data_IF_580959387980
#
_entry.id   IF_580959387980
#
_cell.length_a   1.000
_cell.length_b   1.000
_cell.length_c   1.000
_cell.angle_alpha   90.00
_cell.angle_beta   90.00
_cell.angle_gamma   90.00
#
_symmetry.space_group_name_H-M   'P 1'
#
loop_
_entity.id
_entity.type
_entity.pdbx_description
1 polymer ?
#
# COMPACT_ATOMS: atom_id res chain seq x y z
N UNK A 1 1.13 2.59 -28.29
CA UNK A 1 2.57 1.33 -26.83
C UNK A 1 1.69 0.45 -26.01
N UNK A 2 2.82 -0.77 -26.57
CA UNK A 2 2.53 -1.84 -25.85
C UNK A 2 1.96 -1.52 -24.03
N UNK A 3 1.28 -1.46 -23.86
CA UNK A 3 1.14 -1.48 -22.02
C UNK A 3 1.44 -2.61 -21.54
N UNK A 4 2.40 -3.24 -22.04
CA UNK A 4 3.05 -4.42 -21.07
C UNK A 4 4.95 -3.97 -20.97
N UNK A 5 5.18 -3.04 -21.81
CA UNK A 5 6.00 -2.27 -21.09
C UNK A 5 5.96 -1.47 -19.85
N UNK A 6 5.07 -0.84 -19.72
CA UNK A 6 4.64 -0.40 -18.44
C UNK A 6 4.17 -1.13 -17.11
N UNK A 7 4.87 -2.40 -17.11
CA UNK A 7 4.42 -3.61 -15.67
C UNK A 7 5.37 -3.31 -14.75
N UNK A 8 6.74 -3.32 -15.22
CA UNK A 8 7.37 -3.30 -14.23
C UNK A 8 7.87 -1.61 -13.66
N UNK A 9 7.48 -1.17 -13.98
CA UNK A 9 7.11 0.43 -13.50
C UNK A 9 6.11 0.58 -12.13
N UNK A 10 4.91 -0.15 -12.50
CA UNK A 10 3.67 -0.13 -11.86
C UNK A 10 3.51 -1.31 -10.69
N UNK A 11 4.05 -2.48 -11.00
CA UNK A 11 3.94 -3.63 -10.36
C UNK A 11 5.25 -4.45 -10.05
N UNK A 12 5.77 -4.53 -8.52
CA UNK A 12 6.64 -5.55 -8.15
C UNK A 12 6.98 -6.38 -8.60
N UNK A 13 5.79 -7.36 -9.01
CA UNK A 13 5.73 -8.49 -9.32
C UNK A 13 4.74 -8.95 -9.85
N UNK A 14 4.97 -10.55 -10.89
CA UNK A 14 3.11 -10.97 -11.41
C UNK A 14 3.68 -12.18 -11.32
N UNK A 15 2.32 -13.12 -10.71
CA UNK A 15 2.77 -14.45 -10.13
C UNK A 15 1.17 -15.49 -11.21
N UNK A 16 1.59 -16.54 -11.85
CA UNK A 16 0.77 -16.59 -11.84
C UNK A 16 0.32 -18.56 -11.70
N UNK A 17 -0.48 -18.67 -11.39
CA UNK A 17 -0.91 -20.04 -10.43
C UNK A 17 -1.92 -20.78 -11.67
N UNK A 18 -1.23 -21.90 -11.88
CA UNK A 18 -1.98 -22.90 -12.70
C UNK A 18 -1.96 -24.11 -12.45
N UNK A 19 -2.36 -24.99 -12.88
CA UNK A 19 -2.51 -26.57 -13.49
C UNK A 19 -2.22 -26.97 -14.61
N UNK A 20 -1.03 -28.00 -15.04
CA UNK A 20 -0.34 -28.09 -16.38
C UNK A 20 -1.50 -29.32 -17.00
N UNK A 21 -1.99 -30.13 -16.10
CA UNK A 21 -3.13 -30.78 -16.57
C UNK A 21 -4.41 -31.03 -16.85
N UNK A 22 -4.90 -29.44 -15.52
CA UNK A 22 -6.17 -29.34 -15.60
C UNK A 22 -6.97 -28.35 -16.85
N UNK A 23 -8.04 -28.89 -17.63
CA UNK A 23 -8.63 -27.92 -18.17
C UNK A 23 -8.77 -26.46 -17.97
N UNK A 24 -9.29 -26.11 -16.39
CA UNK A 24 -9.58 -25.10 -16.07
C UNK A 24 -8.52 -23.95 -16.18
N UNK A 25 -7.14 -24.64 -16.36
CA UNK A 25 -6.18 -23.79 -16.66
C UNK A 25 -5.25 -23.30 -17.41
N UNK A 26 -6.02 -24.06 -18.63
CA UNK A 26 -5.23 -24.06 -19.86
C UNK A 26 -5.30 -22.67 -20.61
N UNK A 27 -6.01 -21.88 -20.31
CA UNK A 27 -5.80 -20.10 -20.50
C UNK A 27 -4.81 -19.65 -19.97
N UNK A 28 -4.88 -19.97 -18.84
CA UNK A 28 -3.30 -18.85 -18.04
C UNK A 28 -2.29 -19.91 -18.77
N UNK A 29 -2.03 -21.02 -18.79
CA UNK A 29 -0.80 -21.80 -19.23
C UNK A 29 -0.31 -21.42 -20.46
N UNK A 30 -1.25 -21.38 -21.63
CA UNK A 30 -1.39 -21.00 -23.38
C UNK A 30 -0.95 -19.89 -23.11
N UNK A 31 -1.47 -18.64 -22.53
CA UNK A 31 -1.18 -17.09 -22.52
C UNK A 31 -0.46 -16.93 -22.00
N UNK A 32 0.40 -17.53 -21.08
CA UNK A 32 1.93 -17.23 -20.22
C UNK A 32 2.97 -17.44 -21.27
N UNK A 33 2.80 -18.69 -21.89
CA UNK A 33 4.06 -19.72 -22.74
C UNK A 33 3.45 -18.57 -24.50
N UNK A 34 2.98 -17.93 -24.52
CA UNK A 34 2.69 -17.27 -25.67
C UNK A 34 3.65 -15.81 -25.34
N UNK A 35 3.29 -15.26 -24.41
CA UNK A 35 3.24 -14.19 -24.23
C UNK A 35 4.56 -13.97 -23.34
N UNK A 36 5.81 -14.80 -22.40
CA UNK A 36 6.72 -15.03 -21.64
C UNK A 36 7.73 -14.29 -22.20
N UNK A 37 8.21 -14.36 -23.26
CA UNK A 37 9.37 -14.07 -23.81
C UNK A 37 8.90 -12.58 -23.91
N UNK A 38 8.25 -12.13 -24.35
CA UNK A 38 7.51 -11.08 -25.17
C UNK A 38 7.82 -9.94 -23.60
N UNK A 39 7.15 -10.87 -22.37
CA UNK A 39 7.09 -9.73 -21.55
C UNK A 39 7.99 -9.32 -20.33
N UNK A 40 9.22 -10.76 -20.68
CA UNK A 40 10.49 -10.72 -20.02
C UNK A 40 11.18 -9.75 -20.26
N UNK A 41 11.25 -9.22 -21.83
CA UNK A 41 12.19 -8.85 -23.11
C UNK A 41 11.38 -7.33 -22.54
N UNK A 42 10.61 -7.06 -22.54
CA UNK A 42 10.01 -5.64 -21.87
C UNK A 42 10.35 -5.15 -20.60
N UNK A 43 10.15 -5.98 -19.62
CA UNK A 43 10.54 -5.85 -18.44
C UNK A 43 11.65 -6.63 -17.79
N UNK A 44 12.60 -6.55 -17.75
CA UNK A 44 13.81 -7.76 -17.86
C UNK A 44 14.21 -7.67 -15.76
N UNK A 45 13.92 -6.74 -15.35
CA UNK A 45 13.99 -6.34 -13.61
C UNK A 45 12.71 -6.98 -13.49
N UNK A 46 11.59 -7.28 -13.62
CA UNK A 46 10.44 -7.82 -13.06
C UNK A 46 10.23 -8.49 -13.04
N UNK A 47 9.84 -9.66 -11.58
CA UNK A 47 9.96 -11.00 -11.04
C UNK A 47 8.46 -11.47 -12.17
N UNK A 48 8.56 -12.34 -13.28
CA UNK A 48 7.39 -12.83 -13.66
C UNK A 48 7.65 -14.02 -13.09
N UNK A 49 6.52 -15.02 -12.84
CA UNK A 49 6.52 -16.49 -12.19
C UNK A 49 5.35 -17.05 -12.55
N UNK A 50 5.82 -18.33 -13.07
CA UNK A 50 4.63 -19.22 -13.10
C UNK A 50 4.76 -20.34 -12.02
N UNK A 51 3.69 -20.90 -10.99
CA UNK A 51 3.60 -21.61 -10.36
C UNK A 51 2.58 -22.62 -10.61
N UNK A 52 3.03 -23.82 -11.00
CA UNK A 52 2.26 -25.18 -10.88
C UNK A 52 2.15 -25.50 -9.93
N UNK A 53 0.73 -26.44 -9.91
CA UNK A 53 0.73 -27.49 -8.88
C UNK A 53 -1.37 -28.26 -9.20
N UNK A 54 -0.84 -29.46 -8.66
CA UNK A 54 -2.26 -30.17 -8.67
C UNK A 54 -3.12 -29.71 -8.38
N UNK A 55 -4.23 -29.72 -8.74
CA UNK A 55 -5.50 -29.30 -8.84
C UNK A 55 -5.27 -27.72 -8.42
N UNK A 56 -4.36 -27.11 -8.56
CA UNK A 56 -4.54 -25.65 -8.64
C UNK A 56 -5.55 -24.93 -8.85
N UNK A 57 -6.21 -23.39 -8.65
CA UNK A 57 -7.03 -22.73 -8.69
C UNK A 57 -6.09 -21.49 -9.70
N UNK A 58 -6.48 -21.83 -10.84
CA UNK A 58 -5.58 -20.68 -11.67
C UNK A 58 -6.05 -19.14 -11.43
N UNK A 59 -5.11 -18.57 -11.04
CA UNK A 59 -5.28 -17.07 -10.58
C UNK A 59 -3.95 -16.35 -10.73
N UNK A 60 -3.88 -14.94 -11.29
CA UNK A 60 -2.96 -14.46 -11.30
C UNK A 60 -3.43 -13.10 -10.30
N UNK A 61 -1.56 -13.27 -9.08
CA UNK A 61 -1.89 -12.42 -8.28
C UNK A 61 -0.19 -11.17 -8.35
N UNK A 62 -0.83 -10.06 -7.59
CA UNK A 62 0.61 -9.37 -7.73
C UNK A 62 0.42 -8.99 -6.24
N UNK A 63 1.58 -8.12 -5.90
CA UNK A 63 1.96 -7.64 -5.10
C UNK A 63 1.85 -6.24 -4.60
N UNK A 64 0.90 -5.34 -3.75
CA UNK A 64 0.63 -4.17 -4.11
C UNK A 64 0.90 -3.37 -2.13
N UNK A 65 1.11 -2.66 -2.20
CA UNK A 65 1.57 -1.99 -1.25
C UNK A 65 -0.17 -0.67 -0.66
N UNK A 66 -0.45 -1.19 0.26
CA UNK A 66 -2.03 -0.45 0.07
C UNK A 66 -1.85 0.81 2.03
N UNK A 67 -2.04 2.07 1.70
CA UNK A 67 -1.91 2.52 2.75
C UNK A 67 -2.93 2.39 3.56
N UNK A 68 -3.48 3.23 4.63
CA UNK A 68 -4.58 3.25 5.09
C UNK A 68 -5.58 4.81 4.76
N UNK A 69 -4.98 5.06 4.05
CA UNK A 69 -5.54 6.46 3.14
C UNK A 69 -6.25 5.69 1.81
N UNK A 70 -5.77 4.91 1.22
CA UNK A 70 -6.27 3.84 0.51
C UNK A 70 -7.61 2.97 0.64
N UNK A 71 -7.73 2.33 1.93
CA UNK A 71 -8.64 1.84 2.63
C UNK A 71 -9.65 2.70 3.18
N UNK A 72 -9.08 3.80 3.51
CA UNK A 72 -10.56 4.68 3.81
C UNK A 72 -11.25 5.55 2.41
N UNK A 73 -10.44 5.46 1.64
CA UNK A 73 -11.18 6.11 0.66
C UNK A 73 -12.11 5.61 -0.20
N UNK A 74 -11.70 3.77 -0.36
CA UNK A 74 -12.23 2.70 -0.19
C UNK A 74 -13.66 2.68 0.16
N UNK A 75 -13.50 2.80 2.05
CA UNK A 75 -14.93 2.19 2.56
C UNK A 75 -15.65 3.79 2.43
N UNK A 76 -15.36 4.72 2.45
CA UNK A 76 -15.88 6.07 1.96
C UNK A 76 -16.83 6.23 0.51
N UNK A 77 -16.04 5.69 -0.68
CA UNK A 77 -16.73 5.37 -1.82
C UNK A 77 -17.33 3.88 -2.20
N UNK A 78 -17.55 3.15 -1.03
CA UNK A 78 -18.53 1.86 -1.24
C UNK A 78 -19.18 2.26 0.20
N UNK A 79 -19.22 3.40 0.59
CA UNK A 79 -20.52 3.83 1.66
C UNK A 79 -20.26 2.18 2.93
N UNK A 80 -18.83 2.02 3.44
CA UNK A 80 -18.89 0.29 3.86
C UNK A 80 -19.09 0.96 5.46
N UNK A 81 -18.93 2.46 6.11
CA UNK A 81 -19.15 3.11 7.26
C UNK A 81 -20.88 2.55 7.81
N UNK A 82 -20.95 1.92 8.76
CA UNK A 82 -22.87 1.37 9.53
C UNK A 82 -22.26 1.56 10.75
N UNK A 83 -23.63 1.94 10.91
CA UNK A 83 -24.09 2.11 12.88
C UNK A 83 -24.39 0.95 13.32
N UNK A 84 -24.57 0.50 14.46
CA UNK A 84 -25.38 -0.77 14.85
C UNK A 84 -26.55 -1.00 14.28
N UNK A 85 -27.19 0.12 13.53
CA UNK A 85 -28.84 0.02 13.44
C UNK A 85 -28.82 -0.27 11.65
N UNK A 86 -27.52 -0.56 11.21
CA UNK A 86 -27.33 -1.12 9.77
C UNK A 86 -27.46 0.24 8.93
N UNK A 87 -27.46 1.40 9.13
CA UNK A 87 -27.82 2.87 8.67
C UNK A 87 -25.92 3.15 8.11
N UNK A 88 -25.76 3.98 7.18
CA UNK A 88 -24.51 4.70 7.33
C UNK A 88 -24.18 5.74 7.77
N UNK A 89 -22.64 5.15 8.72
CA UNK A 89 -22.55 6.33 9.82
C UNK A 89 -21.92 7.50 9.78
N UNK A 90 -22.80 8.44 9.28
CA UNK A 90 -22.22 9.79 9.21
C UNK A 90 -21.06 10.63 10.09
N UNK A 91 -20.74 10.05 11.21
CA UNK A 91 -19.91 10.37 12.27
C UNK A 91 -18.56 10.31 11.51
N UNK A 92 -18.04 8.09 11.51
CA UNK A 92 -17.73 7.85 11.25
C UNK A 92 -16.85 8.03 9.71
N UNK A 93 -18.05 8.62 8.38
CA UNK A 93 -17.19 9.08 7.57
C UNK A 93 -16.80 10.38 7.96
N UNK A 94 -17.29 11.37 8.23
CA UNK A 94 -16.74 12.14 9.07
C UNK A 94 -15.50 12.24 9.32
N UNK A 95 -14.74 11.51 10.47
CA UNK A 95 -14.07 10.90 10.72
C UNK A 95 -12.72 10.50 10.25
N UNK A 96 -12.96 9.66 9.32
CA UNK A 96 -12.40 9.45 7.68
C UNK A 96 -12.14 10.37 7.12
N UNK A 97 -12.82 11.11 6.89
CA UNK A 97 -12.71 12.26 5.92
C UNK A 97 -11.65 13.27 7.09
N UNK A 98 -11.79 13.47 8.13
CA UNK A 98 -10.86 14.83 8.57
C UNK A 98 -9.47 13.69 8.85
N UNK A 99 -9.12 12.58 8.83
CA UNK A 99 -8.13 12.22 8.79
C UNK A 99 -7.33 11.99 7.73
N UNK A 100 -7.97 11.81 6.33
CA UNK A 100 -7.31 12.33 4.78
C UNK A 100 -7.20 13.87 4.75
N UNK A 101 -7.80 14.41 5.68
CA UNK A 101 -7.38 15.85 5.68
C UNK A 101 -6.19 16.08 6.65
N UNK A 102 -5.67 15.20 7.62
CA UNK A 102 -4.71 16.02 8.57
C UNK A 102 -3.60 16.07 7.20
N UNK A 103 -2.80 17.19 8.14
CA UNK A 103 -1.39 17.57 7.49
C UNK A 103 -0.47 16.71 8.15
N UNK A 104 0.26 15.68 8.03
CA UNK A 104 1.07 14.88 8.19
C UNK A 104 2.31 15.59 8.44
N UNK A 105 2.63 16.19 7.42
CA UNK A 105 3.68 16.93 7.66
C UNK A 105 3.59 18.35 8.39
N UNK A 106 2.59 18.74 8.73
CA UNK A 106 2.58 19.72 10.24
C UNK A 106 2.94 18.81 11.29
N UNK A 107 2.21 17.63 11.46
CA UNK A 107 2.43 17.08 12.54
C UNK A 107 3.97 16.20 13.21
N UNK A 108 4.63 15.78 11.84
CA UNK A 108 6.34 15.45 11.98
C UNK A 108 6.74 16.56 12.25
N UNK A 109 6.81 17.19 11.80
CA UNK A 109 7.55 18.80 12.03
C UNK A 109 7.36 19.15 13.78
N UNK A 110 5.86 19.23 13.83
CA UNK A 110 6.18 19.76 15.79
C UNK A 110 6.85 18.30 16.30
N UNK A 111 6.52 17.47 16.10
CA UNK A 111 7.08 16.25 16.71
C UNK A 111 8.39 16.17 16.52
N UNK A 112 9.31 16.67 15.55
CA UNK A 112 11.03 16.85 15.81
C UNK A 112 11.30 18.04 16.10
N UNK A 113 10.45 18.81 16.09
CA UNK A 113 10.86 20.16 16.78
C UNK A 113 11.23 20.04 18.71
N UNK A 114 10.59 18.95 18.85
CA UNK A 114 11.43 18.30 20.20
C UNK A 114 12.61 17.05 20.46
N UNK A 115 13.49 17.65 21.06
CA UNK A 115 14.60 16.81 21.65
C UNK A 115 14.25 15.10 21.56
N UNK A 116 14.88 14.07 21.09
CA UNK A 116 14.63 12.89 21.30
C UNK A 116 13.66 12.01 20.68
N UNK A 117 12.71 13.33 20.00
CA UNK A 117 11.86 12.77 19.04
C UNK A 117 12.07 12.66 17.67
N UNK A 118 13.57 13.52 17.40
CA UNK A 118 13.60 13.56 15.92
C UNK A 118 14.17 12.22 15.54
N UNK A 119 14.21 11.55 14.71
CA UNK A 119 14.97 10.43 14.44
C UNK A 119 16.44 10.76 14.18
N UNK A 120 17.00 12.02 13.82
CA UNK A 120 18.24 12.59 13.35
C UNK A 120 19.01 12.64 14.86
N UNK A 121 18.45 12.91 15.50
CA UNK A 121 19.00 13.55 17.25
C UNK A 121 18.14 12.40 18.19
N UNK A 122 18.07 11.51 18.32
CA UNK A 122 17.24 10.26 19.16
C UNK A 122 18.02 10.69 20.05
N UNK A 123 18.76 11.19 20.98
CA UNK A 123 19.42 11.22 22.51
C UNK A 123 19.25 12.62 22.84
N UNK A 124 18.78 12.98 24.09
CA UNK A 124 18.98 14.61 24.33
C UNK A 124 20.75 15.24 24.89
N UNK A 125 20.23 15.84 24.01
CA UNK A 125 21.75 16.92 24.11
C UNK A 125 22.38 16.89 25.53
N UNK A 126 23.12 16.75 26.19
CA UNK A 126 23.53 16.72 27.23
C UNK A 126 23.89 18.15 27.90
N UNK A 127 23.73 18.85 26.32
CA UNK A 127 23.32 20.54 26.96
C UNK A 127 22.41 21.23 27.75
N UNK A 128 21.30 20.16 27.49
CA UNK A 128 20.11 20.82 27.98
C UNK A 128 19.17 19.47 28.28
N UNK A 129 19.77 18.98 29.17
CA UNK A 129 18.91 17.68 29.68
C UNK A 129 16.96 17.87 30.22
N UNK A 130 17.39 18.97 30.51
CA UNK A 130 16.27 19.66 31.51
C UNK A 130 15.35 20.64 30.34
N UNK A 131 15.39 20.34 29.28
CA UNK A 131 14.99 21.24 27.78
C UNK A 131 12.94 21.18 28.15
N UNK A 132 12.54 20.66 28.28
CA UNK A 132 10.81 20.69 28.83
C UNK A 132 11.29 22.28 29.62
N UNK A 133 11.68 21.95 30.80
CA UNK A 133 11.52 23.01 31.70
C UNK A 133 12.12 24.33 31.52
N UNK A 134 13.13 24.39 30.53
CA UNK A 134 14.07 25.24 29.91
C UNK A 134 13.53 26.45 28.94
N UNK A 135 13.22 25.63 27.88
CA UNK A 135 12.65 25.96 26.46
C UNK A 135 11.21 25.73 26.37
N UNK A 136 10.45 27.02 27.11
CA UNK A 136 9.18 26.88 27.22
C UNK A 136 8.64 26.97 25.19
N UNK A 137 9.35 27.33 24.49
CA UNK A 137 8.59 27.18 23.33
C UNK A 137 8.99 25.85 22.87
N UNK A 138 9.94 25.28 23.06
CA UNK A 138 9.43 23.90 22.43
C UNK A 138 8.71 22.84 23.33
N UNK A 139 8.45 23.45 24.90
CA UNK A 139 7.40 22.45 25.60
C UNK A 139 6.25 22.88 24.61
N UNK A 140 5.83 23.69 24.29
CA UNK A 140 4.78 24.73 23.58
C UNK A 140 4.64 23.66 22.41
N UNK A 141 5.54 23.38 21.31
CA UNK A 141 5.04 22.54 20.66
C UNK A 141 5.03 21.45 20.72
N UNK A 142 5.83 20.54 21.90
CA UNK A 142 5.45 19.68 22.01
C UNK A 142 4.02 18.99 22.96
N UNK A 143 3.41 20.40 23.29
CA UNK A 143 1.96 20.19 24.19
C UNK A 143 0.79 20.42 22.69
N UNK A 144 1.23 20.87 21.49
CA UNK A 144 0.72 21.13 20.61
C UNK A 144 0.84 19.74 19.60
N UNK A 145 2.10 18.93 19.29
CA UNK A 145 2.09 17.48 19.08
C UNK A 145 0.72 16.79 19.85
N UNK A 146 1.10 16.45 21.35
CA UNK A 146 0.10 15.63 21.60
C UNK A 146 -1.22 16.13 21.67
N UNK A 147 -1.71 16.92 21.41
CA UNK A 147 -3.37 17.83 21.02
C UNK A 147 -3.59 16.70 19.59
N UNK A 148 -2.82 17.47 18.67
CA UNK A 148 -2.71 16.53 17.40
C UNK A 148 -2.89 15.22 17.03
N UNK A 149 -1.83 14.45 17.61
CA UNK A 149 -1.68 13.35 18.03
C UNK A 149 -3.07 12.60 18.58
N UNK A 150 -3.07 13.37 19.59
CA UNK A 150 -4.74 12.87 19.96
C UNK A 150 -5.62 12.60 19.50
N UNK A 151 -6.18 13.63 18.71
CA UNK A 151 -7.13 13.88 18.38
C UNK A 151 -7.28 12.91 16.70
N UNK A 152 -5.80 12.89 16.53
CA UNK A 152 -5.81 11.34 15.62
C UNK A 152 -6.12 10.18 15.97
N UNK A 153 -5.49 10.15 16.93
CA UNK A 153 -5.81 8.51 17.89
C UNK A 153 -7.56 8.32 17.88
N UNK A 154 -8.01 9.52 18.40
CA UNK A 154 -9.75 9.44 18.93
C UNK A 154 -10.11 9.59 16.92
N UNK A 155 -9.24 9.48 16.19
CA UNK A 155 -10.12 9.44 14.51
C UNK A 155 -10.63 8.20 14.33
N UNK A 156 -8.89 7.62 14.73
CA UNK A 156 -8.72 6.32 14.12
C UNK A 156 -9.50 4.83 15.15
N UNK A 157 -9.57 5.52 15.87
CA UNK A 157 -11.06 4.57 17.36
C UNK A 157 -12.03 4.85 16.53
N UNK A 158 -12.47 5.73 16.47
CA UNK A 158 -13.52 5.99 15.81
C UNK A 158 -14.43 5.31 14.41
N UNK A 159 -12.84 5.50 13.41
CA UNK A 159 -13.59 5.08 12.20
C UNK A 159 -13.42 3.36 12.42
N UNK A 160 -12.68 3.22 13.56
CA UNK A 160 -12.02 1.63 13.36
C UNK A 160 -12.90 0.52 14.31
N UNK A 161 -14.16 1.80 15.10
CA UNK A 161 -15.07 0.93 16.39
C UNK A 161 -15.86 0.11 15.41
N UNK A 162 -16.02 -0.11 14.24
CA UNK A 162 -17.45 -0.24 13.84
C UNK A 162 -17.89 -1.72 13.78
N UNK A 163 -19.51 -1.90 13.82
CA UNK A 163 -20.19 -3.34 14.13
C UNK A 163 -19.31 -4.01 13.10
N UNK A 164 -19.83 -5.54 13.00
CA UNK A 164 -19.47 -6.61 11.96
C UNK A 164 -17.56 -6.81 11.44
N UNK A 165 -16.47 -6.11 12.59
CA UNK A 165 -15.41 -5.81 11.76
C UNK A 165 -15.34 -5.57 10.34
N UNK A 166 -16.14 -4.28 10.40
CA UNK A 166 -16.24 -3.69 8.96
C UNK A 166 -15.14 -3.36 7.94
N UNK A 167 -13.78 -2.72 9.01
CA UNK A 167 -12.78 -2.34 8.96
C UNK A 167 -11.92 -3.18 8.09
N UNK A 168 -11.86 -4.36 8.92
CA UNK A 168 -11.23 -5.73 8.48
C UNK A 168 -11.48 -6.11 7.52
N UNK A 169 -12.85 -6.46 7.34
CA UNK A 169 -13.45 -6.46 6.26
C UNK A 169 -13.11 -5.99 4.75
N UNK A 170 -13.19 -4.61 4.79
CA UNK A 170 -12.70 -3.84 4.02
C UNK A 170 -11.03 -3.63 3.28
N UNK A 171 -10.16 -4.06 4.34
CA UNK A 171 -9.29 -4.40 4.43
C UNK A 171 -8.93 -5.36 3.59
N UNK A 172 -9.50 -6.67 3.59
CA UNK A 172 -9.22 -8.08 3.39
C UNK A 172 -9.76 -8.11 1.91
N UNK A 173 -11.26 -7.36 1.91
CA UNK A 173 -11.69 -6.63 0.67
C UNK A 173 -10.51 -6.23 -1.01
N UNK A 174 -9.67 -5.03 -0.32
CA UNK A 174 -8.60 -4.37 -0.67
C UNK A 174 -7.76 -5.39 -1.23
N UNK A 175 -7.13 -6.31 -0.27
CA UNK A 175 -6.20 -7.22 -0.14
C UNK A 175 -6.59 -8.38 -1.70
N UNK A 176 -7.53 -8.30 -1.31
CA UNK A 176 -8.33 -9.38 -2.53
C UNK A 176 -8.02 -9.15 -3.89
N UNK A 177 -8.07 -7.58 -4.29
CA UNK A 177 -8.01 -6.91 -5.38
C UNK A 177 -6.97 -7.20 -6.10
N UNK A 178 -5.94 -7.65 -5.87
CA UNK A 178 -4.77 -7.96 -5.64
C UNK A 178 -4.36 -9.27 -6.66
N UNK A 179 -5.65 -10.36 -6.33
CA UNK A 179 -5.89 -11.63 -7.44
C UNK A 179 -6.72 -11.82 -8.05
N UNK A 180 -6.74 -12.25 -9.11
CA UNK A 180 -8.40 -12.52 -10.24
C UNK A 180 -7.74 -13.97 -10.46
N UNK A 181 -9.08 -14.84 -9.73
CA UNK A 181 -9.29 -16.36 -9.89
C UNK A 181 -9.88 -16.46 -11.84
N UNK A 182 -8.85 -16.94 -12.00
CA UNK A 182 -9.10 -17.48 -13.68
C UNK A 182 -10.21 -18.66 -14.08
N UNK A 183 -10.82 -19.31 -13.33
CA UNK A 183 -11.40 -20.60 -13.03
C UNK A 183 -12.22 -20.93 -14.68
N UNK A 184 -11.06 -21.57 -15.60
CA UNK A 184 -11.95 -21.86 -17.15
C UNK A 184 -11.93 -20.47 -17.97
N UNK A 185 -10.56 -19.70 -17.31
CA UNK A 185 -11.00 -18.30 -18.30
C UNK A 185 -9.70 -18.87 -19.41
N UNK A 186 -10.02 -18.01 -20.83
CA UNK A 186 -9.43 -17.97 -21.88
C UNK A 186 -8.34 -16.79 -21.55
N UNK A 187 -7.42 -16.91 -22.92
CA UNK A 187 -6.18 -16.14 -23.02
C UNK A 187 -6.58 -14.63 -23.10
N UNK A 188 -8.05 -14.36 -23.90
CA UNK A 188 -8.16 -13.25 -23.48
C UNK A 188 -8.64 -12.52 -22.44
N UNK A 189 -9.27 -13.03 -20.98
CA UNK A 189 -9.30 -12.57 -19.64
C UNK A 189 -8.05 -12.86 -18.91
N UNK A 190 -7.17 -13.75 -19.47
CA UNK A 190 -6.24 -13.47 -18.52
C UNK A 190 -5.25 -12.13 -19.33
N UNK A 191 -5.28 -12.20 -20.08
CA UNK A 191 -5.13 -10.49 -20.90
C UNK A 191 -5.91 -9.08 -20.01
N UNK A 192 -6.52 -9.90 -19.73
CA UNK A 192 -7.62 -8.82 -19.08
C UNK A 192 -7.25 -8.14 -17.85
N UNK A 193 -6.89 -9.80 -17.43
CA UNK A 193 -6.55 -9.48 -15.74
C UNK A 193 -5.24 -9.09 -15.70
N UNK A 194 -4.31 -9.43 -16.44
CA UNK A 194 -3.23 -8.77 -16.62
C UNK A 194 -3.26 -7.01 -16.72
N UNK A 195 -4.37 -6.59 -17.19
CA UNK A 195 -4.00 -4.98 -17.52
C UNK A 195 -4.88 -4.37 -16.10
N UNK A 196 -5.74 -5.24 -15.84
CA UNK A 196 -6.67 -4.99 -14.53
C UNK A 196 -5.02 -4.53 -13.39
N UNK A 197 -4.59 -5.59 -13.14
CA UNK A 197 -3.53 -5.59 -12.01
C UNK A 197 -2.74 -4.41 -12.46
N UNK A 198 -1.98 -4.32 -13.59
CA UNK A 198 -1.45 -2.94 -13.99
C UNK A 198 -1.80 -1.57 -13.74
N UNK A 199 -3.39 -1.66 -13.92
CA UNK A 199 -4.04 -0.28 -13.64
C UNK A 199 -3.70 -0.19 -11.88
N UNK A 200 -4.25 -1.17 -11.43
CA UNK A 200 -4.56 -1.23 -9.80
C UNK A 200 -2.50 -0.64 -9.23
N UNK A 201 -1.78 -1.26 -10.35
CA UNK A 201 -0.79 -0.78 -9.91
C UNK A 201 -0.75 0.80 -9.82
N UNK A 202 -0.18 1.24 -11.36
CA UNK A 202 -0.44 2.04 -11.71
C UNK A 202 -1.06 3.39 -10.68
N UNK A 203 -2.20 2.82 -10.04
CA UNK A 203 -3.05 3.88 -9.06
C UNK A 203 -2.05 4.07 -7.61
N UNK A 204 -1.83 2.72 -7.11
CA UNK A 204 -1.78 2.55 -5.61
C UNK A 204 -0.10 2.31 -5.20
N UNK A 205 0.77 2.03 -6.57
CA UNK A 205 2.22 2.15 -6.50
C UNK A 205 3.09 2.86 -7.46
N UNK A 206 3.37 4.07 -6.48
CA UNK A 206 4.53 4.99 -7.06
C UNK A 206 5.38 4.65 -6.40
N UNK A 207 6.44 3.48 -7.11
CA UNK A 207 7.72 3.05 -6.86
C UNK A 207 8.54 4.37 -7.27
N UNK A 208 8.39 5.57 -6.79
CA UNK A 208 9.76 6.39 -6.67
C UNK A 208 10.09 5.90 -5.17
N UNK A 209 11.13 5.89 -4.88
CA UNK A 209 12.34 5.35 -4.13
C UNK A 209 12.53 7.18 -3.44
N UNK A 210 11.76 7.00 -1.86
CA UNK A 210 12.21 8.07 -1.05
C UNK A 210 13.79 7.64 -0.61
N UNK A 211 14.57 8.10 -1.25
CA UNK A 211 16.07 7.92 -0.45
C UNK A 211 16.11 9.01 0.21
N UNK A 212 16.30 8.56 1.80
CA UNK A 212 16.73 10.01 2.53
C UNK A 212 18.17 10.31 2.25
N UNK A 213 18.24 12.00 2.23
CA UNK A 213 19.04 12.70 1.91
C UNK A 213 20.56 12.12 2.60
N UNK A 214 20.34 11.27 3.87
CA UNK A 214 21.83 11.06 3.87
C UNK A 214 22.28 9.29 3.63
N UNK A 215 21.55 8.70 2.65
CA UNK A 215 21.96 7.51 2.32
C UNK A 215 23.07 8.08 1.07
N UNK A 216 24.34 8.59 0.85
CA UNK A 216 24.75 9.58 0.09
C UNK A 216 25.78 8.18 -0.90
N UNK A 217 25.79 6.76 0.09
CA UNK A 217 26.48 5.55 -0.57
C UNK A 217 25.46 4.35 -0.48
N UNK A 218 24.73 4.12 -1.81
CA UNK A 218 24.61 2.89 -1.50
C UNK A 218 24.62 2.54 -3.17
N UNK A 219 25.70 2.77 -3.81
CA UNK A 219 25.70 2.28 -5.17
C UNK A 219 25.78 0.89 -5.18
N UNK A 220 24.91 0.26 -5.84
CA UNK A 220 25.14 -1.41 -6.37
C UNK A 220 26.06 -1.27 -7.77
N UNK A 221 27.16 -0.97 -7.61
CA UNK A 221 28.58 -0.48 -8.77
C UNK A 221 29.02 0.54 -9.43
N UNK A 222 29.70 1.37 -8.43
CA UNK A 222 30.70 2.03 -8.66
C UNK A 222 32.07 1.99 -8.35
N UNK A 223 32.41 1.24 -9.02
CA UNK A 223 34.27 1.29 -8.57
C UNK A 223 35.15 -0.09 -7.39
N UNK A 224 35.01 -0.50 -7.36
CA UNK A 224 36.34 -1.77 -7.08
C UNK A 224 36.81 -1.93 -8.49
N UNK A 225 37.12 -1.27 -9.06
CA UNK A 225 38.23 -1.36 -10.54
C UNK A 225 38.78 -0.19 -10.71
#
# INVERSE_FOLDING_TARGET
MSWKAGLSRNLPILRFFCCSESPSSRGVFTWFNDNYHELKQLNPAMPILLRTGDNCMPAITTELDFSQNDLLTFMIQKQLFRDENGTVSEARMEAAKAYLQTDWHELQRQRWASPGFDPERPFIDEEEPDWRYTNAERATDLEAYFVLKDAVDEQIATFSSGPNDEYKKAENALLMCQRVDLWGAGPSEVEAAVKHLSRLGQKFNSLETDFPDFITEYYPGAEEL
#
